data_IF_959071732266
#
_entry.id   IF_959071732266
#
_cell.length_a   1.000
_cell.length_b   1.000
_cell.length_c   1.000
_cell.angle_alpha   90.00
_cell.angle_beta   90.00
_cell.angle_gamma   90.00
#
_symmetry.space_group_name_H-M   'P 1'
#
loop_
_entity.id
_entity.type
_entity.pdbx_description
1 polymer ?
#
# COMPACT_ATOMS: atom_id res chain seq x y z
N UNK A 1 -9.47 -6.19 11.39
CA UNK A 1 -8.16 -7.43 12.07
C UNK A 1 -7.94 -8.74 10.72
N UNK A 2 -8.94 -9.19 10.66
CA UNK A 2 -8.43 -10.18 9.48
C UNK A 2 -7.95 -9.59 7.96
N UNK A 3 -9.06 -8.81 7.67
CA UNK A 3 -8.46 -8.06 6.46
C UNK A 3 -7.77 -7.13 6.12
N UNK A 4 -7.30 -6.49 7.51
CA UNK A 4 -6.20 -5.40 7.23
C UNK A 4 -4.87 -5.91 7.16
N UNK A 5 -4.78 -7.49 7.92
CA UNK A 5 -3.88 -8.00 7.90
C UNK A 5 -3.29 -8.85 6.57
N UNK A 6 -4.44 -8.74 5.75
CA UNK A 6 -4.68 -9.74 4.77
C UNK A 6 -4.09 -8.02 3.71
N UNK A 7 -4.49 -7.49 3.79
CA UNK A 7 -4.07 -6.33 3.12
C UNK A 7 -2.20 -5.64 3.21
N UNK A 8 -2.24 -5.80 4.27
CA UNK A 8 -0.47 -5.35 5.04
C UNK A 8 0.20 -6.63 4.38
N UNK A 9 0.09 -7.87 4.36
CA UNK A 9 0.43 -8.60 3.67
C UNK A 9 0.63 -8.77 1.95
N UNK A 10 -0.22 -8.31 1.11
CA UNK A 10 -0.49 -7.97 0.03
C UNK A 10 0.50 -6.90 -0.45
N UNK A 11 0.37 -5.87 0.57
CA UNK A 11 1.26 -4.75 0.51
C UNK A 11 2.48 -5.14 0.35
N UNK A 12 2.97 -5.70 1.12
CA UNK A 12 4.67 -6.48 1.38
C UNK A 12 4.90 -6.90 0.30
N UNK A 13 4.06 -8.16 0.08
CA UNK A 13 4.87 -8.96 -1.50
C UNK A 13 4.79 -7.79 -2.40
N UNK A 14 3.81 -7.00 -3.05
CA UNK A 14 3.88 -6.00 -4.21
C UNK A 14 5.41 -5.26 -3.69
N UNK A 15 5.30 -4.56 -2.60
CA UNK A 15 6.55 -3.95 -1.92
C UNK A 15 7.85 -5.15 -2.80
N UNK A 16 7.73 -5.92 -1.85
CA UNK A 16 9.15 -6.94 -2.37
C UNK A 16 9.31 -7.04 -3.55
N UNK A 17 8.26 -7.22 -4.46
CA UNK A 17 8.32 -8.17 -6.07
C UNK A 17 8.78 -6.62 -6.30
N UNK A 18 8.21 -5.21 -6.08
CA UNK A 18 8.62 -4.33 -6.81
C UNK A 18 10.08 -3.93 -6.42
N UNK A 19 10.81 -4.04 -5.34
CA UNK A 19 12.06 -3.81 -5.15
C UNK A 19 13.26 -4.91 -5.68
N UNK A 20 12.59 -6.18 -5.89
CA UNK A 20 13.25 -7.20 -6.95
C UNK A 20 13.57 -7.01 -8.65
N UNK A 21 12.28 -6.37 -9.05
CA UNK A 21 12.61 -6.06 -10.28
C UNK A 21 12.83 -4.29 -10.96
N UNK A 22 13.76 -3.68 -9.79
CA UNK A 22 14.34 -2.77 -9.95
C UNK A 22 13.28 -1.28 -9.74
N UNK A 23 12.06 -1.72 -9.63
CA UNK A 23 11.33 -0.56 -8.98
C UNK A 23 11.31 -0.10 -7.95
N UNK A 24 10.27 1.09 -7.42
CA UNK A 24 10.33 2.01 -6.21
C UNK A 24 9.71 1.08 -5.08
N UNK A 25 8.90 -0.39 -5.57
CA UNK A 25 8.12 -1.27 -4.60
C UNK A 25 6.58 -0.22 -4.36
N UNK A 26 6.27 0.76 -5.14
CA UNK A 26 4.85 1.27 -4.07
C UNK A 26 3.69 0.68 -5.24
N UNK A 27 2.60 0.96 -4.91
CA UNK A 27 1.70 0.32 -5.55
C UNK A 27 0.26 1.41 -5.27
N UNK A 28 -0.53 1.33 -6.19
CA UNK A 28 -1.57 2.07 -6.19
C UNK A 28 -3.04 1.80 -5.27
N UNK A 29 -3.64 2.73 -4.54
CA UNK A 29 -4.25 2.19 -4.20
C UNK A 29 -5.69 1.26 -5.07
N UNK A 30 -6.26 1.82 -6.46
CA UNK A 30 -6.56 1.04 -7.38
C UNK A 30 -6.66 -0.98 -7.35
N UNK A 31 -4.75 -0.58 -7.58
CA UNK A 31 -4.55 -1.93 -7.18
C UNK A 31 -4.64 -2.93 -6.45
N UNK A 32 -4.66 -2.27 -5.07
CA UNK A 32 -5.06 -2.70 -3.91
C UNK A 32 -6.57 -3.67 -3.86
N UNK A 33 -7.29 -2.15 -4.12
CA UNK A 33 -8.41 -2.29 -4.22
C UNK A 33 -9.06 -3.79 -5.32
N UNK A 34 -8.19 -3.93 -6.34
CA UNK A 34 -8.39 -5.32 -7.39
C UNK A 34 -7.88 -6.20 -6.47
N UNK A 35 -6.91 -6.55 -5.93
CA UNK A 35 -6.32 -7.53 -5.10
C UNK A 35 -7.08 -8.20 -4.17
N UNK A 36 -7.68 -7.23 -3.24
CA UNK A 36 -8.53 -7.60 -1.96
C UNK A 36 -9.68 -7.62 -2.12
N UNK A 37 -10.29 -6.88 -3.35
CA UNK A 37 -11.91 -6.69 -3.04
C UNK A 37 -12.29 -5.67 -1.96
N UNK A 38 -11.72 -4.99 -1.59
CA UNK A 38 -12.20 -3.98 -0.49
C UNK A 38 -12.37 -2.63 -1.36
N UNK A 39 -13.23 -1.93 -0.73
CA UNK A 39 -13.53 -0.61 -1.13
C UNK A 39 -12.33 0.47 -0.95
N UNK A 40 -12.44 1.54 -1.72
CA UNK A 40 -11.25 2.57 -1.62
C UNK A 40 -11.46 3.55 -0.35
N UNK A 41 -11.99 3.44 0.33
CA UNK A 41 -12.24 3.97 1.58
C UNK A 41 -11.80 3.04 2.95
N UNK A 42 -12.42 2.16 2.94
CA UNK A 42 -11.57 1.19 3.81
C UNK A 42 -10.03 1.35 3.95
N UNK A 43 -9.79 1.25 2.45
CA UNK A 43 -8.00 0.33 2.12
C UNK A 43 -7.33 2.32 2.55
N UNK A 44 -8.32 3.39 2.33
CA UNK A 44 -7.14 4.54 2.72
C UNK A 44 -6.98 4.54 4.01
N UNK A 45 -8.14 4.11 5.02
CA UNK A 45 -8.20 4.73 5.94
C UNK A 45 -7.02 3.58 7.25
N UNK A 46 -6.86 2.03 6.29
CA UNK A 46 -6.10 1.58 6.97
C UNK A 46 -4.70 1.46 6.13
N UNK A 47 -4.59 1.85 5.43
CA UNK A 47 -2.66 2.53 4.87
C UNK A 47 -2.67 3.49 5.26
N UNK A 48 -3.55 4.49 5.92
CA UNK A 48 -3.00 5.92 6.40
C UNK A 48 -2.94 5.77 7.83
N UNK A 49 -3.57 4.68 8.52
CA UNK A 49 -3.07 4.63 9.97
C UNK A 49 -1.62 3.83 10.12
N UNK A 50 -1.42 2.80 8.98
CA UNK A 50 -0.33 1.86 8.62
C UNK A 50 0.91 3.47 8.87
N UNK A 51 1.10 4.58 7.87
CA UNK A 51 1.37 5.67 7.77
C UNK A 51 1.75 6.33 9.15
N UNK A 52 0.81 6.36 9.76
CA UNK A 52 1.13 7.17 10.96
C UNK A 52 1.85 6.24 11.38
N UNK A 53 1.41 5.04 12.15
CA UNK A 53 2.08 4.26 13.00
C UNK A 53 3.90 3.66 12.31
N UNK A 54 4.12 4.76 11.24
CA UNK A 54 5.49 4.14 10.34
C UNK A 54 5.72 2.99 9.97
N UNK A 55 4.45 2.02 9.56
CA UNK A 55 4.40 0.71 9.14
C UNK A 55 4.85 0.98 7.66
N UNK A 56 4.03 1.72 6.81
CA UNK A 56 4.04 2.39 5.26
C UNK A 56 4.57 3.44 5.48
N UNK A 57 4.67 3.73 3.97
CA UNK A 57 5.35 4.99 3.50
C UNK A 57 3.77 5.51 2.45
N UNK A 58 3.77 6.34 1.91
CA UNK A 58 2.74 6.71 1.22
C UNK A 58 3.34 7.90 0.31
N UNK A 59 3.09 7.85 -0.85
CA UNK A 59 3.40 8.52 -1.90
C UNK A 59 2.53 9.53 -2.82
N UNK A 60 2.09 10.74 -2.97
CA UNK A 60 1.49 11.77 -3.77
C UNK A 60 1.49 11.27 -5.34
N UNK A 61 0.65 11.10 -6.23
CA UNK A 61 0.92 10.97 -7.90
C UNK A 61 0.76 12.33 -8.37
N UNK A 62 0.11 13.11 -7.69
CA UNK A 62 -0.24 14.39 -8.25
C UNK A 62 -1.91 14.42 -8.24
N UNK A 63 -2.42 16.16 -8.51
CA UNK A 63 -3.56 16.47 -8.15
C UNK A 63 -4.62 15.08 -8.75
N UNK A 64 -6.31 14.97 -8.26
CA UNK A 64 -6.59 13.71 -8.49
C UNK A 64 -6.44 12.75 -8.69
N UNK A 65 -5.27 12.34 -8.27
CA UNK A 65 -4.23 10.82 -8.53
C UNK A 65 -4.75 9.99 -7.80
N UNK A 66 -5.25 8.65 -7.02
CA UNK A 66 -5.02 7.76 -5.98
C UNK A 66 -3.51 7.96 -5.45
N UNK A 67 -3.16 7.53 -4.08
CA UNK A 67 -2.23 7.81 -3.93
C UNK A 67 -1.80 6.44 -3.80
N UNK A 68 -0.38 6.17 -3.93
CA UNK A 68 0.52 4.71 -3.85
C UNK A 68 0.79 4.66 -2.41
N UNK A 69 1.29 3.17 -1.86
CA UNK A 69 1.65 3.07 -0.67
C UNK A 69 2.66 2.06 -1.18
N UNK A 70 3.27 1.26 0.19
CA UNK A 70 4.63 0.42 0.44
C UNK A 70 4.70 0.45 1.34
N UNK A 71 5.02 -0.85 1.76
CA UNK A 71 5.69 -1.16 3.33
C UNK A 71 7.22 -0.38 3.76
N UNK A 72 7.08 0.11 5.06
CA UNK A 72 8.54 0.65 4.86
C UNK A 72 9.56 -0.31 4.96
N UNK A 73 10.70 -0.08 4.23
CA UNK A 73 11.55 -1.03 3.86
C UNK A 73 12.80 -0.40 4.88
N UNK A 74 13.03 -1.13 6.15
CA UNK A 74 14.29 -1.01 7.03
C UNK A 74 15.34 -1.29 6.16
N UNK A 75 16.65 0.02 5.67
CA UNK A 75 17.78 -0.46 4.95
C UNK A 75 18.12 -0.62 6.02
#
# INVERSE_FOLDING_TARGET
MAEEQRLMRILAQRTQRGLKTGSDGFTTTTMLAFDIGLNTRTLRRVLDAAVCAGAAERRDNGPGKPFSYRIRVRS
#
